data_IF_652196819359
#
_entry.id   IF_652196819359
#
_cell.length_a   1.000
_cell.length_b   1.000
_cell.length_c   1.000
_cell.angle_alpha   90.00
_cell.angle_beta   90.00
_cell.angle_gamma   90.00
#
_symmetry.space_group_name_H-M   'P 1'
#
loop_
_entity.id
_entity.type
_entity.pdbx_description
1 polymer ?
#
# COMPACT_ATOMS: atom_id res chain seq x y z
N UNK A 1 36.28 -7.28 15.85
CA UNK A 1 37.36 -8.44 15.13
C UNK A 1 36.48 -10.02 15.40
N UNK A 2 36.84 -10.74 16.87
CA UNK A 2 36.64 -11.62 17.54
C UNK A 2 35.03 -11.98 17.21
N UNK A 3 34.53 -10.84 17.94
CA UNK A 3 32.73 -10.71 17.88
C UNK A 3 31.98 -10.81 16.46
N UNK A 4 32.50 -10.21 15.60
CA UNK A 4 32.07 -9.79 13.86
C UNK A 4 32.50 -11.22 13.57
N UNK A 5 33.83 -12.08 13.72
CA UNK A 5 33.93 -13.36 13.08
C UNK A 5 32.40 -14.79 13.46
N UNK A 6 32.12 -14.66 14.68
CA UNK A 6 31.47 -15.34 15.01
C UNK A 6 30.02 -15.07 14.86
N UNK A 7 29.50 -13.66 14.21
CA UNK A 7 28.13 -13.42 13.85
C UNK A 7 27.57 -14.19 13.10
N UNK A 8 27.90 -14.42 12.39
CA UNK A 8 27.45 -15.56 11.13
C UNK A 8 26.80 -16.67 11.79
N UNK A 9 27.66 -17.64 12.31
CA UNK A 9 27.74 -18.86 13.14
C UNK A 9 26.32 -18.59 14.12
N UNK A 10 26.68 -17.61 14.95
CA UNK A 10 25.01 -17.13 16.01
C UNK A 10 23.65 -17.02 15.51
N UNK A 11 23.82 -15.91 14.29
CA UNK A 11 22.96 -15.74 13.67
C UNK A 11 22.38 -17.13 12.61
N UNK A 12 23.15 -18.07 11.81
CA UNK A 12 22.70 -19.14 11.84
C UNK A 12 22.09 -20.40 12.81
N UNK A 13 22.46 -19.90 13.97
CA UNK A 13 22.19 -21.04 15.20
C UNK A 13 20.90 -20.01 15.74
N UNK A 14 20.75 -18.76 15.50
CA UNK A 14 19.49 -18.33 16.39
C UNK A 14 17.88 -18.80 15.35
N UNK A 15 18.57 -18.26 13.87
CA UNK A 15 17.66 -19.09 12.93
C UNK A 15 17.00 -20.65 13.19
N UNK A 16 17.77 -21.35 13.62
CA UNK A 16 17.51 -22.89 13.64
C UNK A 16 16.58 -22.85 15.09
N UNK A 17 17.50 -22.45 16.36
CA UNK A 17 16.89 -22.37 17.39
C UNK A 17 15.75 -21.72 17.94
N UNK A 18 15.15 -20.59 17.04
CA UNK A 18 14.38 -19.84 17.96
C UNK A 18 12.48 -20.83 17.67
N UNK A 19 11.97 -20.70 18.43
CA UNK A 19 10.29 -21.14 18.45
C UNK A 19 9.44 -20.35 18.36
N UNK A 20 8.52 -20.33 17.55
CA UNK A 20 7.40 -20.15 18.06
C UNK A 20 7.26 -18.24 17.22
N UNK A 21 6.73 -17.28 18.37
CA UNK A 21 6.53 -16.02 18.01
C UNK A 21 7.98 -15.74 17.84
N UNK A 22 9.00 -15.54 18.39
CA UNK A 22 10.38 -15.24 18.57
C UNK A 22 10.64 -15.39 17.02
N UNK A 23 10.66 -16.87 16.42
CA UNK A 23 11.23 -17.30 14.80
C UNK A 23 10.41 -16.28 14.24
N UNK A 24 9.24 -16.14 14.25
CA UNK A 24 8.64 -15.48 13.12
C UNK A 24 8.99 -13.70 13.03
N UNK A 25 9.32 -13.61 14.52
CA UNK A 25 9.30 -11.68 14.64
C UNK A 25 11.05 -11.74 13.88
N UNK A 26 11.88 -12.70 14.10
CA UNK A 26 13.31 -12.67 13.64
C UNK A 26 13.58 -12.97 12.53
N UNK A 27 12.76 -13.64 11.88
CA UNK A 27 12.40 -13.81 10.04
C UNK A 27 12.23 -12.87 9.52
N UNK A 28 11.00 -11.87 9.91
CA UNK A 28 10.78 -10.64 9.63
C UNK A 28 11.59 -9.82 9.22
N UNK A 29 12.37 -9.50 10.58
CA UNK A 29 13.48 -8.68 10.99
C UNK A 29 14.37 -8.94 9.45
N UNK A 30 14.96 -10.50 9.46
CA UNK A 30 15.88 -10.52 8.40
C UNK A 30 15.56 -10.12 7.28
N UNK A 31 14.22 -10.44 6.94
CA UNK A 31 13.81 -10.11 5.41
C UNK A 31 13.49 -8.48 4.94
N UNK A 32 13.24 -7.66 6.03
CA UNK A 32 13.65 -6.79 5.70
C UNK A 32 14.72 -5.94 5.87
N UNK A 33 15.96 -6.33 6.25
CA UNK A 33 16.93 -6.60 6.62
C UNK A 33 17.50 -6.73 5.14
N UNK A 34 17.59 -8.08 4.53
CA UNK A 34 17.78 -8.12 2.95
C UNK A 34 16.96 -7.12 2.18
N UNK A 35 16.04 -7.00 2.18
CA UNK A 35 15.49 -5.83 1.57
C UNK A 35 15.71 -4.56 1.26
N UNK A 36 16.33 -4.28 2.50
CA UNK A 36 17.06 -2.85 2.48
C UNK A 36 18.45 -2.72 1.78
N UNK A 37 18.93 -3.96 1.81
CA UNK A 37 20.56 -3.83 1.75
C UNK A 37 20.11 -4.27 0.06
N UNK A 38 19.41 -4.98 -0.25
CA UNK A 38 19.34 -5.50 -1.97
C UNK A 38 18.94 -3.55 -2.82
N UNK A 39 18.04 -2.83 -1.88
CA UNK A 39 17.68 -1.80 -2.40
C UNK A 39 18.86 -0.70 -2.14
N UNK A 40 19.55 -0.63 -1.49
CA UNK A 40 20.85 0.29 -1.50
C UNK A 40 21.84 -0.09 -2.00
N UNK A 41 22.32 -1.39 -2.49
CA UNK A 41 23.01 -1.64 -3.58
C UNK A 41 22.45 -1.74 -4.70
N UNK A 42 21.26 -1.71 -5.40
CA UNK A 42 20.82 -1.11 -6.39
C UNK A 42 20.51 0.23 -6.23
N UNK A 43 20.27 1.08 -5.57
CA UNK A 43 20.41 2.16 -5.59
C UNK A 43 21.45 3.00 -5.79
N UNK A 44 23.07 2.56 -5.25
CA UNK A 44 24.15 2.28 -5.83
C UNK A 44 24.58 2.15 -7.22
N UNK A 45 24.39 0.95 -7.59
CA UNK A 45 24.36 0.73 -9.02
C UNK A 45 24.00 1.50 -10.04
N UNK A 46 22.66 2.02 -9.79
CA UNK A 46 21.73 2.83 -10.66
C UNK A 46 22.74 4.08 -10.71
N UNK A 47 23.27 4.82 -9.52
CA UNK A 47 23.71 5.52 -9.49
C UNK A 47 25.03 5.90 -10.25
N UNK A 48 25.96 4.55 -10.20
CA UNK A 48 27.30 4.70 -10.77
C UNK A 48 27.05 4.36 -12.41
N UNK A 49 25.95 3.93 -12.84
CA UNK A 49 25.79 4.01 -14.40
C UNK A 49 24.61 4.95 -14.92
N UNK A 50 25.45 6.09 -15.11
CA UNK A 50 24.84 7.59 -15.76
C UNK A 50 23.94 6.71 -16.66
N UNK A 51 22.66 6.05 -16.96
CA UNK A 51 21.98 5.91 -17.81
C UNK A 51 21.47 7.10 -18.90
N UNK A 52 21.24 8.12 -19.62
CA UNK A 52 20.54 8.92 -19.95
C UNK A 52 19.39 8.33 -20.23
N UNK A 53 18.12 8.51 -19.57
CA UNK A 53 16.91 8.28 -19.75
C UNK A 53 16.39 8.84 -21.45
N UNK A 54 16.54 7.76 -22.35
CA UNK A 54 15.72 7.98 -23.23
C UNK A 54 14.10 8.39 -23.06
N UNK A 55 13.87 10.02 -23.07
CA UNK A 55 12.41 10.51 -23.13
C UNK A 55 11.23 9.35 -23.57
N UNK A 56 10.30 8.86 -23.22
CA UNK A 56 9.79 8.27 -23.75
C UNK A 56 8.60 8.72 -24.37
N UNK A 57 8.76 8.29 -26.09
CA UNK A 57 8.06 9.28 -26.58
C UNK A 57 6.18 9.47 -26.26
N UNK A 58 5.62 10.28 -25.66
CA UNK A 58 4.45 10.89 -24.48
C UNK A 58 5.27 11.82 -23.61
N UNK A 59 6.09 12.26 -23.86
CA UNK A 59 6.54 14.11 -22.69
C UNK A 59 5.68 14.64 -23.07
N UNK A 60 4.62 14.43 -21.66
CA UNK A 60 3.43 16.39 -21.76
C UNK A 60 4.68 17.32 -20.94
N UNK A 61 4.39 18.74 -21.47
CA UNK A 61 4.83 19.67 -20.80
C UNK A 61 5.21 19.56 -19.64
N UNK A 62 5.85 20.42 -18.68
CA UNK A 62 6.15 19.96 -16.97
C UNK A 62 4.98 20.33 -16.18
N UNK A 63 4.20 21.19 -16.66
CA UNK A 63 2.71 21.63 -16.02
C UNK A 63 1.76 20.82 -16.35
N UNK A 64 2.01 19.54 -16.92
CA UNK A 64 0.32 19.13 -17.44
C UNK A 64 0.92 17.19 -17.04
N UNK A 65 2.27 17.09 -16.35
CA UNK A 65 2.65 15.82 -15.94
C UNK A 65 1.96 15.14 -14.58
N UNK A 66 1.58 16.05 -13.63
CA UNK A 66 0.99 15.02 -12.57
C UNK A 66 -0.54 15.52 -12.89
N UNK A 67 -1.23 15.98 -13.93
CA UNK A 67 -2.35 16.13 -14.08
C UNK A 67 -3.15 15.07 -14.67
N UNK A 68 -3.94 14.30 -13.48
CA UNK A 68 -4.77 12.87 -14.38
C UNK A 68 -5.41 13.33 -15.46
N UNK A 69 -5.15 13.13 -16.72
CA UNK A 69 -6.13 13.26 -18.42
C UNK A 69 -7.32 13.70 -18.45
N UNK A 70 -7.55 14.92 -17.79
CA UNK A 70 -9.17 15.61 -18.50
C UNK A 70 -9.64 15.39 -20.04
N UNK A 71 -10.36 14.30 -20.35
CA UNK A 71 -10.41 14.01 -22.10
C UNK A 71 -11.15 15.83 -22.24
N UNK A 72 -10.39 15.53 -23.89
CA UNK A 72 -10.84 16.67 -24.49
C UNK A 72 -12.35 17.45 -24.68
N UNK A 73 -12.30 18.70 -24.57
CA UNK A 73 -13.46 19.40 -24.28
C UNK A 73 -14.77 19.12 -25.25
N UNK A 74 -14.46 18.78 -26.82
CA UNK A 74 -15.67 18.29 -27.34
C UNK A 74 -16.47 17.30 -27.02
N UNK A 75 -16.01 16.44 -25.99
CA UNK A 75 -16.61 15.49 -25.14
C UNK A 75 -17.65 16.28 -24.34
N UNK A 76 -18.00 17.19 -23.74
CA UNK A 76 -18.13 17.96 -22.61
C UNK A 76 -19.54 18.50 -23.33
N UNK A 77 -20.56 18.67 -24.32
CA UNK A 77 -21.31 18.95 -24.74
C UNK A 77 -22.25 17.87 -24.87
N UNK A 78 -21.73 16.64 -25.43
CA UNK A 78 -22.37 15.17 -25.58
C UNK A 78 -22.39 14.59 -24.05
N UNK A 79 -21.41 15.07 -23.75
CA UNK A 79 -21.95 13.99 -21.94
C UNK A 79 -22.36 14.97 -21.17
N UNK A 80 -22.62 16.06 -21.53
CA UNK A 80 -23.65 17.21 -20.49
C UNK A 80 -25.03 16.73 -20.59
N UNK A 81 -25.33 16.11 -21.86
CA UNK A 81 -26.44 15.27 -22.10
C UNK A 81 -26.61 14.14 -21.94
N UNK A 82 -25.34 13.19 -21.78
CA UNK A 82 -25.60 12.05 -21.12
C UNK A 82 -25.44 12.06 -19.59
N UNK A 83 -25.05 13.52 -18.96
CA UNK A 83 -25.12 13.75 -17.35
C UNK A 83 -25.97 14.12 -17.25
N UNK A 84 -27.18 14.46 -17.48
CA UNK A 84 -28.71 14.86 -17.68
C UNK A 84 -29.09 13.52 -17.61
N UNK A 85 -28.92 12.67 -18.16
CA UNK A 85 -29.53 11.29 -18.60
C UNK A 85 -29.59 10.57 -16.95
N UNK A 86 -28.36 10.83 -16.64
CA UNK A 86 -27.66 9.70 -15.57
C UNK A 86 -27.83 10.29 -14.49
N UNK A 87 -27.96 11.32 -14.15
CA UNK A 87 -28.06 12.44 -13.00
C UNK A 87 -28.40 11.58 -11.83
N UNK A 88 -29.75 10.48 -12.06
CA UNK A 88 -29.92 9.96 -11.32
C UNK A 88 -28.61 8.86 -10.37
N UNK A 89 -27.60 8.53 -11.33
CA UNK A 89 -26.70 7.77 -10.74
C UNK A 89 -25.10 8.47 -10.46
N UNK A 90 -24.99 9.26 -10.22
CA UNK A 90 -23.64 10.03 -10.38
C UNK A 90 -23.55 10.76 -8.93
N UNK A 91 -24.54 10.34 -7.80
CA UNK A 91 -23.50 10.46 -6.41
C UNK A 91 -23.65 9.54 -5.07
N UNK A 92 -23.34 8.29 -6.02
CA UNK A 92 -22.57 7.28 -6.17
C UNK A 92 -21.72 7.32 -5.08
N UNK A 93 -21.56 6.42 -3.42
CA UNK A 93 -20.84 6.57 -2.83
C UNK A 93 -19.50 5.46 -2.77
N UNK A 94 -18.07 6.22 -2.71
CA UNK A 94 -17.40 4.84 -3.10
C UNK A 94 -17.33 3.62 -2.71
N UNK A 95 -18.36 3.18 -1.38
CA UNK A 95 -18.78 1.96 -0.75
C UNK A 95 -20.53 2.50 -1.15
N UNK A 96 -21.19 1.78 -2.36
CA UNK A 96 -22.45 2.07 -2.16
C UNK A 96 -23.57 1.21 -1.54
N UNK A 97 -22.76 -0.33 -1.11
CA UNK A 97 -23.54 -0.89 -0.54
C UNK A 97 -22.54 -1.54 0.95
N UNK A 98 -23.17 -1.51 2.24
CA UNK A 98 -22.14 -2.25 2.99
C UNK A 98 -22.84 -3.54 3.86
N UNK A 99 -22.17 -4.54 4.12
CA UNK A 99 -22.98 -5.63 5.08
C UNK A 99 -24.03 -5.19 5.87
N UNK A 100 -24.77 -5.77 6.21
CA UNK A 100 -25.99 -4.98 6.78
C UNK A 100 -25.33 -5.80 8.59
N UNK A 101 -25.35 -4.77 9.60
CA UNK A 101 -24.62 -5.70 10.79
C UNK A 101 -25.89 -6.10 12.11
N UNK A 102 -26.10 -7.18 12.38
CA UNK A 102 -26.95 -7.79 13.12
C UNK A 102 -27.51 -6.66 14.49
N UNK A 103 -28.79 -6.29 14.78
CA UNK A 103 -29.39 -6.00 16.15
C UNK A 103 -28.44 -6.10 17.38
N UNK A 104 -28.08 -7.80 17.29
CA UNK A 104 -27.39 -8.27 18.38
C UNK A 104 -25.90 -7.81 18.40
N UNK A 105 -25.40 -7.49 17.90
CA UNK A 105 -24.06 -7.10 17.51
C UNK A 105 -24.38 -5.32 17.64
N UNK A 106 -24.97 -4.82 17.41
CA UNK A 106 -25.20 -3.20 17.56
C UNK A 106 -25.49 -2.94 19.18
N UNK A 107 -26.79 -3.54 19.76
CA UNK A 107 -27.14 -3.08 21.08
C UNK A 107 -26.26 -4.56 22.00
N UNK A 108 -25.86 -3.68 23.14
CA UNK A 108 -25.55 -4.45 24.27
C UNK A 108 -26.61 -4.67 25.03
N UNK A 109 -27.00 -5.45 25.80
CA UNK A 109 -28.52 -5.76 26.63
C UNK A 109 -27.33 -5.12 28.06
N UNK A 110 -28.37 -3.86 28.82
CA UNK A 110 -27.89 -3.40 30.00
C UNK A 110 -29.38 -4.01 31.35
N UNK A 111 -29.24 -4.96 31.97
CA UNK A 111 -30.02 -4.78 33.11
C UNK A 111 -29.76 -3.68 33.78
N UNK A 112 -31.15 -3.32 34.56
CA UNK A 112 -30.83 -2.18 36.15
C UNK A 112 -31.80 -2.67 36.81
N UNK A 113 -31.05 -2.32 37.71
CA UNK A 113 -32.76 -2.88 38.92
C UNK A 113 -31.49 -3.31 40.30
N UNK A 114 -32.12 -3.09 41.42
CA UNK A 114 -31.34 -3.76 42.62
C UNK A 114 -31.53 -5.06 42.77
N UNK A 115 -32.54 -6.10 42.32
CA UNK A 115 -32.13 -7.44 42.18
C UNK A 115 -31.98 -6.87 40.31
N UNK A 116 -30.63 -7.36 40.51
CA UNK A 116 -29.65 -8.47 39.45
C UNK A 116 -29.35 -9.35 39.94
#
# INVERSE_FOLDING_TARGET
KKKEGRLPHILSKKAQTLRGIKAKLYNKRRQNEKIQMKKTIKSHEEKETKQRQEVPEGALPTYLLDREKQSRAKVLSNTMKQKRKEKAGKWDVPIPKVKAVSEAEVFRVVQSGKRR
#
